data_IF_381898750621
#
_entry.id   IF_381898750621
#
_cell.length_a   1.000
_cell.length_b   1.000
_cell.length_c   1.000
_cell.angle_alpha   90.00
_cell.angle_beta   90.00
_cell.angle_gamma   90.00
#
_symmetry.space_group_name_H-M   'P 1'
#
loop_
_entity.id
_entity.type
_entity.pdbx_description
1 polymer ?
#
# COMPACT_ATOMS: atom_id res chain seq x y z
N UNK A 1 -7.85 8.92 -12.68
CA UNK A 1 -7.29 7.77 -12.32
C UNK A 1 -5.96 7.94 -12.14
N UNK A 2 -5.53 7.50 -11.14
CA UNK A 2 -3.68 7.36 -10.87
C UNK A 2 -3.57 5.40 -10.85
N UNK A 3 -2.18 5.46 -11.37
CA UNK A 3 -1.69 4.62 -11.93
C UNK A 3 -1.10 4.05 -9.70
N UNK A 4 -1.12 2.86 -9.18
CA UNK A 4 -0.05 2.42 -8.04
C UNK A 4 0.78 2.12 -8.73
N UNK A 5 1.93 3.30 -8.59
CA UNK A 5 3.27 2.63 -9.00
C UNK A 5 4.46 2.53 -7.58
N UNK A 6 5.37 1.91 -7.96
CA UNK A 6 6.26 1.95 -6.70
C UNK A 6 6.74 3.08 -6.28
N UNK A 7 7.01 4.08 -7.03
CA UNK A 7 7.01 5.59 -6.49
C UNK A 7 6.08 6.45 -5.58
N UNK A 8 4.46 5.92 -6.04
CA UNK A 8 3.72 6.19 -4.94
C UNK A 8 3.90 5.76 -3.84
N UNK A 9 3.77 4.24 -3.64
CA UNK A 9 4.03 3.25 -2.10
C UNK A 9 5.27 4.09 -1.50
N UNK A 10 6.21 4.20 -2.35
CA UNK A 10 7.45 4.61 -1.41
C UNK A 10 7.28 6.11 -0.63
N UNK A 11 6.44 6.90 -1.58
CA UNK A 11 6.30 8.47 -0.75
C UNK A 11 5.07 8.34 -0.36
N UNK A 12 3.90 7.72 0.09
CA UNK A 12 2.80 7.34 0.65
C UNK A 12 3.33 7.51 2.50
N UNK A 13 2.25 8.17 3.11
CA UNK A 13 2.88 7.99 4.52
C UNK A 13 2.71 6.40 5.16
N UNK A 14 3.73 6.19 6.12
CA UNK A 14 3.75 5.11 6.66
C UNK A 14 4.10 5.84 8.61
N UNK A 15 2.94 4.76 9.12
CA UNK A 15 3.39 5.04 10.80
C UNK A 15 2.92 4.00 11.40
N UNK A 16 2.94 4.01 12.84
CA UNK A 16 2.06 2.85 13.58
C UNK A 16 0.49 3.68 13.74
N UNK A 17 -0.40 2.62 13.87
CA UNK A 17 -1.50 2.86 13.56
C UNK A 17 -2.32 2.97 15.33
N UNK A 18 -3.77 3.01 15.82
CA UNK A 18 -4.19 2.97 16.99
C UNK A 18 -3.99 1.45 17.50
N UNK A 19 -3.44 0.54 16.61
CA UNK A 19 -3.00 -1.11 17.21
C UNK A 19 -2.16 -1.17 17.29
N UNK A 20 -0.58 -0.42 17.31
CA UNK A 20 0.47 -0.48 16.86
C UNK A 20 1.31 -1.26 15.89
N UNK A 21 -0.09 -1.69 14.96
CA UNK A 21 0.59 -2.12 13.51
C UNK A 21 1.54 -1.12 12.54
N UNK A 22 2.15 -1.37 12.04
CA UNK A 22 2.77 -1.17 10.84
C UNK A 22 1.58 -0.60 9.52
N UNK A 23 1.24 0.51 9.34
CA UNK A 23 0.03 0.92 8.05
C UNK A 23 0.80 1.94 7.06
N UNK A 24 0.52 0.90 5.71
CA UNK A 24 0.77 1.66 4.45
C UNK A 24 -0.66 3.05 4.58
N UNK A 25 -0.43 3.96 4.48
CA UNK A 25 -1.82 5.11 4.02
C UNK A 25 -1.50 5.09 2.77
N UNK A 26 -2.69 4.44 1.73
CA UNK A 26 -3.09 5.00 -0.05
C UNK A 26 -3.97 5.61 -0.01
N UNK A 27 -4.98 6.03 1.07
CA UNK A 27 -6.09 6.47 0.63
C UNK A 27 -5.84 8.00 -0.03
N UNK A 28 -7.30 7.71 -0.71
CA UNK A 28 -7.54 9.02 -1.42
C UNK A 28 -6.60 9.84 -3.22
N UNK A 29 -5.82 8.64 -3.26
CA UNK A 29 -5.52 8.62 -4.50
C UNK A 29 -5.75 8.32 -5.76
N UNK A 30 -7.53 7.90 -5.87
CA UNK A 30 -8.17 7.69 -7.29
C UNK A 30 -7.50 6.57 -7.95
N UNK A 31 -7.04 5.51 -7.25
CA UNK A 31 -6.55 4.04 -7.82
C UNK A 31 -7.89 3.37 -7.98
N UNK A 32 -7.63 2.71 -9.44
CA UNK A 32 -8.83 1.58 -9.69
C UNK A 32 -8.18 0.51 -10.02
N UNK A 33 -7.03 0.30 -9.71
CA UNK A 33 -6.23 -1.17 -10.10
C UNK A 33 -5.31 -1.31 -9.00
N UNK A 34 -5.28 -2.27 -8.31
CA UNK A 34 -4.20 -2.69 -7.87
C UNK A 34 -2.79 -3.21 -8.41
N UNK A 35 -2.16 -2.90 -8.41
CA UNK A 35 -0.99 -3.56 -9.00
C UNK A 35 0.73 -3.47 -8.06
N UNK A 36 1.52 -3.45 -8.06
CA UNK A 36 2.93 -3.33 -7.47
C UNK A 36 3.08 -3.44 -6.24
N UNK A 37 2.17 -3.85 -5.35
CA UNK A 37 2.11 -3.86 -4.38
C UNK A 37 3.52 -4.47 -3.31
N UNK A 38 4.26 -5.55 -4.42
CA UNK A 38 5.59 -5.60 -4.51
C UNK A 38 6.42 -4.80 -4.10
N UNK A 39 6.28 -3.71 -4.41
CA UNK A 39 7.25 -2.52 -4.28
C UNK A 39 7.55 -1.86 -2.84
N UNK A 40 6.02 -2.68 -1.99
CA UNK A 40 6.31 -2.59 -0.63
C UNK A 40 7.62 -3.01 0.46
N UNK A 41 7.86 -4.47 -0.29
CA UNK A 41 9.38 -5.19 0.04
C UNK A 41 10.51 -4.76 0.11
N UNK A 42 10.38 -3.75 -0.95
CA UNK A 42 11.90 -2.87 -1.50
C UNK A 42 11.90 -1.77 -0.88
N UNK A 43 10.82 -1.25 -0.41
CA UNK A 43 10.99 -0.07 0.28
C UNK A 43 11.34 0.89 1.54
N UNK A 44 11.48 -0.91 2.58
CA UNK A 44 11.93 -0.74 4.09
C UNK A 44 13.02 -1.32 3.64
N UNK A 45 14.37 -0.65 4.13
CA UNK A 45 15.55 -1.44 5.08
C UNK A 45 15.19 -1.47 6.26
N UNK A 46 15.25 -2.83 6.72
CA UNK A 46 15.26 -4.08 7.77
C UNK A 46 13.34 -3.99 7.93
N UNK A 47 13.22 -5.52 6.67
CA UNK A 47 12.62 -6.75 7.30
C UNK A 47 11.43 -6.85 8.37
N UNK A 48 10.46 -5.81 7.90
CA UNK A 48 9.28 -6.33 8.51
C UNK A 48 7.77 -5.59 7.85
N UNK A 49 7.09 -6.55 7.56
CA UNK A 49 5.92 -5.95 6.78
C UNK A 49 5.13 -4.99 7.40
N UNK A 50 4.40 -4.17 6.38
CA UNK A 50 3.00 -3.48 6.58
C UNK A 50 2.19 -4.48 7.11
N UNK A 51 1.67 -4.55 8.25
CA UNK A 51 0.35 -5.34 9.08
C UNK A 51 -0.53 -4.64 8.62
N UNK A 52 -1.13 -3.72 7.68
CA UNK A 52 -2.40 -2.93 7.43
C UNK A 52 -1.64 -2.46 5.73
N UNK A 53 -2.48 -2.01 5.28
CA UNK A 53 -2.99 -1.04 4.22
C UNK A 53 -3.98 -0.62 3.85
N UNK A 54 -3.75 0.78 3.83
CA UNK A 54 -5.22 1.35 3.77
C UNK A 54 -5.47 1.67 2.65
N UNK A 55 -6.38 1.10 1.46
CA UNK A 55 -7.00 1.62 0.95
C UNK A 55 -8.35 2.40 0.88
N UNK A 56 -8.41 2.89 1.31
CA UNK A 56 -10.36 3.70 1.59
C UNK A 56 -9.83 5.01 0.30
N UNK A 57 -10.92 5.28 0.30
CA UNK A 57 -11.05 6.16 -0.78
C UNK A 57 -10.33 6.09 -1.98
N UNK A 58 -10.67 5.20 -2.58
CA UNK A 58 -10.07 4.78 -3.96
C UNK A 58 -10.89 4.54 -4.29
N UNK A 59 -10.71 4.60 -5.97
CA UNK A 59 -11.50 4.09 -7.07
C UNK A 59 -11.83 2.35 -8.09
N UNK A 60 -11.30 1.82 -6.40
CA UNK A 60 -11.01 0.69 -6.78
C UNK A 60 -12.45 -0.28 -7.07
N UNK A 61 -12.20 -0.84 -8.40
CA UNK A 61 -13.34 -2.04 -9.14
C UNK A 61 -13.05 -3.33 -8.58
N UNK A 62 -11.87 -4.13 -8.62
CA UNK A 62 -11.67 -4.94 -7.95
C UNK A 62 -10.58 -5.21 -7.27
N UNK A 63 -11.11 -6.43 -6.49
CA UNK A 63 -10.02 -6.90 -5.20
C UNK A 63 -8.88 -8.19 -6.02
N UNK A 64 -8.32 -7.88 -6.49
CA UNK A 64 -7.13 -8.98 -7.33
C UNK A 64 -5.23 -8.54 -7.61
N UNK A 65 -5.04 -9.73 -7.78
CA UNK A 65 -3.27 -8.92 -8.37
C UNK A 65 -2.69 -8.81 -6.88
N UNK A 66 -3.29 -9.15 -6.14
CA UNK A 66 -2.50 -9.09 -5.20
C UNK A 66 -1.03 -10.16 -4.87
N UNK A 67 0.26 -9.60 -4.79
CA UNK A 67 1.50 -10.70 -4.67
C UNK A 67 1.41 -10.74 -3.32
N UNK A 68 2.22 -12.24 -3.03
CA UNK A 68 2.43 -13.13 -1.78
C UNK A 68 3.19 -12.27 -0.82
N UNK A 69 2.39 -11.42 -0.24
CA UNK A 69 3.07 -10.57 0.97
C UNK A 69 3.38 -11.53 2.54
N UNK A 70 4.11 -11.67 2.56
CA UNK A 70 5.22 -12.55 3.78
C UNK A 70 4.90 -11.42 5.56
#
# INVERSE_FOLDING_TARGET
MVKLTADLIWKCPHFFNALKERELDLRGNKIAVIENLGATEVCITLFDQFDTIDLSDNEIVKLDNFPYLK
#
